data_IF_454825185231
#
_entry.id   IF_454825185231
#
_cell.length_a   1.000
_cell.length_b   1.000
_cell.length_c   1.000
_cell.angle_alpha   90.00
_cell.angle_beta   90.00
_cell.angle_gamma   90.00
#
_symmetry.space_group_name_H-M   'P 1'
#
loop_
_entity.id
_entity.type
_entity.pdbx_description
1 polymer ?
#
# COMPACT_ATOMS: atom_id res chain seq x y z
N UNK A 1 23.43 -30.13 -37.52
CA UNK A 1 24.06 -29.40 -36.13
C UNK A 1 23.83 -27.91 -36.53
N UNK A 2 23.34 -26.95 -37.12
CA UNK A 2 23.07 -25.45 -37.57
C UNK A 2 22.03 -24.79 -37.51
N UNK A 3 20.70 -25.78 -37.69
CA UNK A 3 19.39 -25.19 -37.30
C UNK A 3 18.76 -24.86 -36.04
N UNK A 4 19.80 -26.24 -34.59
CA UNK A 4 19.36 -26.04 -33.53
C UNK A 4 20.02 -24.77 -32.85
N UNK A 5 20.87 -24.13 -33.26
CA UNK A 5 21.65 -23.04 -32.95
C UNK A 5 21.58 -21.52 -33.54
N UNK A 6 20.48 -21.85 -34.69
CA UNK A 6 20.12 -20.68 -35.10
C UNK A 6 18.65 -20.19 -34.16
N UNK A 7 18.03 -21.73 -33.98
CA UNK A 7 16.60 -21.53 -33.11
C UNK A 7 16.80 -21.02 -31.98
N UNK A 8 17.84 -21.42 -31.11
CA UNK A 8 18.53 -20.68 -29.85
C UNK A 8 18.95 -19.33 -29.68
N UNK A 9 19.65 -18.99 -30.82
CA UNK A 9 20.03 -17.84 -30.65
C UNK A 9 19.13 -16.57 -30.98
N UNK A 10 17.83 -17.04 -32.06
CA UNK A 10 16.36 -16.88 -31.71
C UNK A 10 15.80 -16.52 -31.21
N UNK A 11 15.45 -17.64 -30.03
CA UNK A 11 15.06 -17.52 -28.66
C UNK A 11 15.71 -16.39 -28.12
N UNK A 12 16.65 -16.93 -27.68
CA UNK A 12 17.63 -16.23 -26.83
C UNK A 12 17.65 -14.24 -27.44
N UNK A 13 17.38 -14.08 -28.48
CA UNK A 13 16.86 -12.59 -29.49
C UNK A 13 15.50 -12.37 -28.93
N UNK A 14 14.60 -13.11 -29.12
CA UNK A 14 13.12 -12.52 -28.77
C UNK A 14 12.91 -12.68 -26.86
N UNK A 15 13.99 -13.03 -26.19
CA UNK A 15 13.63 -13.48 -24.65
C UNK A 15 14.65 -11.53 -24.65
N UNK A 16 15.37 -11.27 -25.05
CA UNK A 16 16.24 -9.86 -24.78
C UNK A 16 15.19 -8.76 -25.28
N UNK A 17 14.06 -8.76 -25.76
CA UNK A 17 13.20 -7.55 -26.69
C UNK A 17 12.37 -7.47 -25.99
N UNK A 18 12.19 -8.15 -24.78
CA UNK A 18 11.35 -8.11 -23.39
C UNK A 18 11.98 -6.88 -22.10
N UNK A 19 13.17 -6.39 -23.05
CA UNK A 19 13.50 -5.25 -22.08
C UNK A 19 12.30 -4.08 -21.72
N UNK A 20 11.55 -4.69 -20.27
CA UNK A 20 10.46 -3.89 -20.28
C UNK A 20 11.07 -2.11 -20.63
N UNK A 21 10.74 -1.18 -21.76
CA UNK A 21 10.41 -0.10 -22.14
C UNK A 21 9.76 0.49 -20.37
N UNK A 22 10.50 1.30 -19.76
CA UNK A 22 9.92 1.90 -18.67
C UNK A 22 9.88 3.27 -19.41
N UNK A 23 8.86 3.48 -19.29
CA UNK A 23 8.05 4.68 -19.86
C UNK A 23 8.23 5.65 -19.07
N UNK A 24 9.14 6.25 -19.28
CA UNK A 24 9.32 7.38 -18.36
C UNK A 24 8.62 8.56 -19.02
N UNK A 25 7.73 9.18 -18.48
CA UNK A 25 6.73 10.54 -18.71
C UNK A 25 7.36 11.84 -17.70
N UNK A 26 7.84 12.58 -18.25
CA UNK A 26 7.94 13.94 -17.76
C UNK A 26 6.70 14.68 -16.62
N UNK A 27 7.32 15.04 -15.23
CA UNK A 27 6.26 15.16 -14.34
C UNK A 27 6.53 16.74 -14.07
N UNK A 28 5.47 17.42 -13.76
CA UNK A 28 5.53 18.92 -13.15
C UNK A 28 5.77 18.95 -11.53
N UNK A 29 6.72 20.21 -11.04
CA UNK A 29 6.94 20.58 -9.59
C UNK A 29 5.95 19.93 -8.73
N UNK A 30 4.79 20.38 -9.37
CA UNK A 30 3.63 20.03 -7.85
C UNK A 30 3.29 18.67 -7.82
N UNK A 31 3.21 17.65 -8.88
CA UNK A 31 3.33 16.90 -8.64
C UNK A 31 4.35 15.81 -7.92
N UNK A 32 5.93 16.27 -8.47
CA UNK A 32 6.74 15.51 -8.19
C UNK A 32 6.94 15.99 -6.28
N UNK A 33 6.24 16.76 -5.75
CA UNK A 33 5.93 17.14 -4.18
C UNK A 33 5.10 16.25 -3.81
N UNK A 34 4.32 16.09 -4.36
CA UNK A 34 3.04 14.82 -3.86
C UNK A 34 3.76 13.68 -3.99
N UNK A 35 4.45 13.39 -4.81
CA UNK A 35 4.68 11.74 -5.37
C UNK A 35 6.45 11.37 -4.13
N UNK A 36 6.63 12.82 -4.11
CA UNK A 36 7.98 12.65 -3.03
C UNK A 36 7.78 12.27 -1.30
N UNK A 37 6.58 13.18 -1.07
CA UNK A 37 5.66 12.73 0.01
C UNK A 37 4.93 11.66 0.72
N UNK A 38 4.07 10.84 -1.06
CA UNK A 38 3.46 10.21 -0.28
C UNK A 38 4.87 8.57 -0.14
N UNK A 39 5.52 8.59 -1.09
CA UNK A 39 6.69 7.49 -1.04
C UNK A 39 8.09 8.00 0.59
N UNK A 40 8.07 8.99 0.76
CA UNK A 40 8.65 9.52 1.95
C UNK A 40 7.75 9.25 3.29
N UNK A 41 6.23 9.22 3.40
CA UNK A 41 5.22 8.92 4.33
C UNK A 41 5.11 7.48 4.73
N UNK A 42 5.24 6.30 3.85
CA UNK A 42 5.32 5.20 3.06
C UNK A 42 6.65 4.44 3.72
N UNK A 43 7.65 5.03 3.90
CA UNK A 43 8.96 4.22 4.31
C UNK A 43 8.73 3.78 5.87
N UNK A 44 9.08 2.73 5.92
CA UNK A 44 9.68 2.58 7.61
C UNK A 44 8.17 2.79 8.38
N UNK A 45 7.35 2.42 8.02
CA UNK A 45 5.84 2.32 8.78
C UNK A 45 6.04 2.24 9.93
N UNK A 46 6.46 1.06 10.32
CA UNK A 46 6.20 0.22 11.25
C UNK A 46 7.40 0.13 12.95
N UNK A 47 8.45 1.40 12.49
CA UNK A 47 9.68 2.05 13.12
C UNK A 47 8.55 3.25 13.60
N UNK A 48 9.03 3.52 15.03
CA UNK A 48 8.20 4.64 15.45
C UNK A 48 9.08 5.41 15.46
N UNK A 49 8.80 7.00 14.99
CA UNK A 49 9.64 8.10 15.10
C UNK A 49 10.82 8.12 14.31
N UNK A 50 10.69 7.25 13.04
CA UNK A 50 11.71 7.00 12.15
C UNK A 50 10.90 7.36 10.53
N UNK A 51 11.14 8.61 10.43
CA UNK A 51 10.84 9.30 9.28
C UNK A 51 12.39 9.81 8.12
N UNK A 52 11.64 9.83 7.36
CA UNK A 52 13.00 10.30 5.94
C UNK A 52 13.54 12.06 6.21
N UNK A 53 11.91 12.17 6.08
CA UNK A 53 11.87 13.86 6.45
C UNK A 53 11.51 14.35 7.38
N UNK A 54 12.04 15.14 8.11
CA UNK A 54 12.03 15.99 8.86
C UNK A 54 10.91 16.71 8.99
N UNK A 55 9.80 17.22 9.73
CA UNK A 55 8.76 17.97 9.71
C UNK A 55 8.72 19.10 11.18
N UNK A 56 8.33 20.08 10.76
CA UNK A 56 8.21 21.46 11.68
C UNK A 56 7.30 21.31 12.94
N UNK A 57 7.28 21.89 14.30
CA UNK A 57 6.05 21.57 15.09
C UNK A 57 4.88 21.91 14.87
N UNK A 58 3.98 22.28 13.39
CA UNK A 58 2.99 22.30 13.14
C UNK A 58 2.69 21.12 12.90
N UNK A 59 3.62 20.11 12.42
CA UNK A 59 2.83 19.01 12.25
C UNK A 59 2.48 18.12 13.38
N UNK A 60 3.43 18.27 14.38
CA UNK A 60 3.37 17.90 15.74
C UNK A 60 2.69 17.97 16.50
N UNK A 61 2.07 18.96 16.63
CA UNK A 61 0.92 20.00 17.23
C UNK A 61 -0.68 19.76 17.00
N UNK A 62 -0.75 19.78 15.40
CA UNK A 62 -1.53 18.96 14.27
C UNK A 62 -2.63 18.43 15.08
N UNK A 63 -3.72 18.80 15.46
CA UNK A 63 -5.10 17.53 15.85
C UNK A 63 -5.84 17.84 14.86
N UNK A 64 -6.95 16.66 14.36
CA UNK A 64 -7.69 17.50 13.21
C UNK A 64 -9.03 17.68 12.99
N UNK A 65 -9.66 17.73 15.23
CA UNK A 65 -10.79 17.87 15.58
C UNK A 65 -10.39 19.66 15.92
N UNK A 66 -9.07 20.31 16.12
CA UNK A 66 -8.94 21.59 16.51
C UNK A 66 -9.04 22.19 14.89
N UNK A 67 -8.96 21.55 13.74
CA UNK A 67 -9.05 22.37 12.67
C UNK A 67 -10.14 21.70 11.65
N UNK A 68 -11.26 21.74 12.74
CA UNK A 68 -12.49 21.15 11.47
C UNK A 68 -12.97 21.82 10.18
N UNK A 69 -12.70 23.49 10.31
CA UNK A 69 -13.10 24.03 9.73
C UNK A 69 -12.02 23.83 7.70
N UNK A 70 -10.63 23.28 7.93
CA UNK A 70 -10.10 23.03 7.13
C UNK A 70 -10.56 21.84 6.22
N UNK A 71 -11.42 21.43 6.43
CA UNK A 71 -12.11 20.44 5.75
C UNK A 71 -13.55 19.87 4.91
N UNK A 72 -13.72 20.03 3.89
CA UNK A 72 -15.26 19.98 3.14
C UNK A 72 -16.11 18.59 3.99
N UNK A 73 -17.43 18.71 4.05
CA UNK A 73 -17.87 18.11 5.21
C UNK A 73 -17.55 17.21 6.46
N UNK A 74 -17.40 18.58 7.25
CA UNK A 74 -16.84 18.47 8.25
C UNK A 74 -17.74 17.32 9.26
N UNK A 75 -19.19 18.08 9.20
CA UNK A 75 -20.23 17.25 10.10
C UNK A 75 -19.74 15.42 9.72
N UNK A 76 -19.26 15.06 8.62
CA UNK A 76 -19.34 13.72 8.49
C UNK A 76 -18.36 13.03 9.51
N UNK A 77 -17.20 14.09 9.59
CA UNK A 77 -15.94 13.76 10.48
C UNK A 77 -15.85 14.13 11.98
N UNK A 78 -16.81 14.45 12.67
CA UNK A 78 -17.81 14.06 14.39
C UNK A 78 -17.98 12.74 14.41
N UNK A 79 -18.37 11.93 13.99
CA UNK A 79 -18.61 10.52 14.75
C UNK A 79 -17.10 9.79 14.60
N UNK A 80 -15.94 10.21 13.86
CA UNK A 80 -14.97 9.71 13.91
C UNK A 80 -14.07 10.12 14.90
N UNK A 81 -14.34 11.41 14.94
CA UNK A 81 -13.87 11.93 16.15
C UNK A 81 -13.67 11.68 17.44
N UNK A 82 -15.43 11.65 17.67
CA UNK A 82 -16.50 10.66 18.65
C UNK A 82 -15.75 9.45 18.74
N UNK A 83 -15.89 8.36 18.19
CA UNK A 83 -15.20 7.25 18.54
C UNK A 83 -13.87 7.24 18.93
N UNK A 84 -12.85 7.75 17.94
CA UNK A 84 -11.46 8.04 18.48
C UNK A 84 -11.07 8.75 20.04
N UNK A 85 -12.35 9.22 20.27
CA UNK A 85 -11.63 9.16 22.01
C UNK A 85 -12.09 8.74 22.99
N UNK A 86 -12.65 7.79 22.55
CA UNK A 86 -13.52 6.54 23.46
C UNK A 86 -12.36 4.96 23.17
N UNK A 87 -11.68 4.67 22.40
CA UNK A 87 -11.08 3.15 22.08
C UNK A 87 -10.21 3.16 20.68
N UNK A 88 -9.20 4.44 20.09
CA UNK A 88 -8.16 3.91 19.33
C UNK A 88 -7.78 2.67 18.99
N UNK A 89 -7.74 2.07 17.63
CA UNK A 89 -7.38 0.96 17.28
C UNK A 89 -5.90 0.85 17.38
N UNK A 90 -4.72 -0.20 18.65
CA UNK A 90 -3.63 -0.17 19.10
C UNK A 90 -2.74 -0.65 17.42
N UNK A 91 -2.04 -0.22 17.57
CA UNK A 91 -0.56 -0.67 16.45
C UNK A 91 -0.26 -2.71 16.83
N UNK A 92 -0.68 -2.71 17.71
CA UNK A 92 -0.69 -4.08 17.83
C UNK A 92 -1.55 -5.18 17.51
N UNK A 93 -2.63 -4.07 17.48
CA UNK A 93 -3.87 -4.98 16.63
C UNK A 93 -4.16 -5.02 15.22
N UNK A 94 -4.45 -6.53 14.54
CA UNK A 94 -4.29 -6.57 12.96
C UNK A 94 -5.76 -5.87 12.82
N UNK A 95 -5.24 -4.75 11.48
CA UNK A 95 -6.60 -4.86 10.79
C UNK A 95 -6.99 -5.42 9.65
N UNK A 96 -8.23 -5.35 9.51
CA UNK A 96 -9.30 -6.35 8.27
C UNK A 96 -10.66 -5.19 8.51
N UNK A 97 -10.62 -4.89 7.01
CA UNK A 97 -11.92 -4.14 6.74
C UNK A 97 -13.05 -4.97 6.94
N UNK A 98 -13.04 -6.52 7.24
CA UNK A 98 -13.85 -7.63 7.18
C UNK A 98 -14.91 -7.32 8.40
N UNK A 99 -13.86 -6.63 9.71
CA UNK A 99 -14.57 -6.43 10.80
C UNK A 99 -15.50 -4.92 10.84
N UNK A 100 -16.50 -4.96 11.32
CA UNK A 100 -17.61 -3.74 11.14
C UNK A 100 -17.17 -2.57 11.91
N UNK A 101 -16.64 -3.08 13.48
CA UNK A 101 -15.54 -1.87 14.02
C UNK A 101 -14.65 -1.58 13.26
N UNK A 102 -13.74 -2.01 12.19
CA UNK A 102 -12.52 -1.75 11.66
C UNK A 102 -12.97 -1.08 10.42
N UNK A 103 -13.89 -1.45 9.94
CA UNK A 103 -15.04 -0.67 8.80
C UNK A 103 -15.22 0.67 9.16
N UNK A 104 -15.79 1.19 10.52
CA UNK A 104 -16.39 2.02 11.43
C UNK A 104 -14.63 3.36 11.01
N UNK A 105 -13.35 2.92 11.66
CA UNK A 105 -12.34 3.65 11.47
C UNK A 105 -11.73 3.71 10.54
N UNK A 106 -11.96 2.97 9.38
CA UNK A 106 -11.60 3.07 8.23
C UNK A 106 -12.13 3.78 7.39
N UNK A 107 -13.79 4.03 7.55
CA UNK A 107 -14.63 5.47 6.74
C UNK A 107 -14.39 6.52 7.97
N UNK A 108 -13.87 6.69 8.89
CA UNK A 108 -13.60 8.16 9.33
C UNK A 108 -12.36 8.53 8.84
N UNK A 109 -11.17 7.37 9.20
CA UNK A 109 -10.27 7.94 8.76
C UNK A 109 -9.90 8.25 7.26
N UNK A 110 -10.65 7.00 6.06
CA UNK A 110 -10.81 8.00 5.01
C UNK A 110 -11.31 9.17 4.43
N UNK A 111 -12.28 9.16 5.33
CA UNK A 111 -13.00 10.60 4.91
C UNK A 111 -11.97 11.90 5.32
N UNK A 112 -11.39 11.56 6.51
CA UNK A 112 -10.53 12.81 6.89
C UNK A 112 -9.31 13.36 5.74
N UNK A 113 -8.81 11.95 5.23
CA UNK A 113 -7.84 12.40 4.20
C UNK A 113 -8.62 12.85 2.53
N UNK A 114 -9.87 12.24 2.62
CA UNK A 114 -10.31 12.91 1.38
C UNK A 114 -10.93 14.24 1.55
N UNK A 115 -11.26 14.49 2.71
CA UNK A 115 -12.55 15.98 2.64
C UNK A 115 -11.17 16.92 3.26
N UNK A 116 -10.03 16.61 3.07
CA UNK A 116 -8.74 17.94 3.52
C UNK A 116 -9.31 18.82 2.38
N UNK A 117 -9.41 20.10 2.18
CA UNK A 117 -9.59 21.27 1.34
C UNK A 117 -8.48 21.32 0.38
N UNK A 118 -7.11 21.39 0.74
CA UNK A 118 -5.64 21.80 0.22
C UNK A 118 -4.62 21.15 0.47
N UNK A 119 -3.13 20.87 -0.36
CA UNK A 119 -2.66 19.96 0.21
C UNK A 119 -2.09 20.08 1.64
N UNK A 120 -2.11 21.41 1.93
CA UNK A 120 -1.56 21.30 3.42
C UNK A 120 -2.13 20.62 4.49
N UNK A 121 -3.43 21.13 4.35
CA UNK A 121 -4.18 20.38 5.78
C UNK A 121 -4.06 18.55 5.31
N UNK A 122 -4.58 17.71 4.43
CA UNK A 122 -3.84 16.70 3.97
C UNK A 122 -3.11 16.64 4.54
N UNK A 123 -1.77 16.88 4.60
CA UNK A 123 -0.20 16.14 4.31
C UNK A 123 -0.22 16.68 6.10
N UNK A 124 -0.76 17.55 6.90
CA UNK A 124 -0.42 17.26 8.60
C UNK A 124 -1.83 16.08 8.88
N UNK A 125 -3.14 16.23 8.46
CA UNK A 125 -3.68 14.73 8.77
C UNK A 125 -2.92 13.17 8.25
N UNK A 126 -2.25 13.14 7.36
CA UNK A 126 -1.29 12.34 6.92
C UNK A 126 -0.46 11.93 7.91
N UNK A 127 0.43 12.69 8.06
CA UNK A 127 1.47 12.74 9.02
C UNK A 127 0.76 12.41 10.82
N UNK A 128 0.00 13.11 11.10
CA UNK A 128 -1.36 12.62 12.75
C UNK A 128 -1.44 11.37 12.42
N UNK A 129 -2.11 10.88 10.99
CA UNK A 129 -2.83 9.17 11.65
C UNK A 129 -1.09 8.83 11.53
N UNK A 130 -0.60 8.78 10.46
CA UNK A 130 1.22 8.25 10.28
C UNK A 130 1.65 8.02 12.08
N UNK A 131 1.27 8.59 12.75
CA UNK A 131 2.33 8.61 14.00
C UNK A 131 1.21 8.00 15.11
N UNK A 132 -0.23 8.19 14.92
CA UNK A 132 -1.09 8.52 16.33
C UNK A 132 -2.21 6.84 16.08
N UNK A 133 -2.38 6.58 14.74
CA UNK A 133 -3.49 5.60 14.27
C UNK A 133 -2.44 4.12 13.84
N UNK A 134 -3.03 3.01 13.78
CA UNK A 134 -3.00 1.87 13.52
C UNK A 134 -1.97 1.38 12.20
N UNK A 135 -1.12 1.53 11.87
CA UNK A 135 -0.11 1.53 10.72
C UNK A 135 -1.01 0.83 9.53
N UNK A 136 -1.33 -0.50 9.61
CA UNK A 136 -2.88 -0.96 8.57
C UNK A 136 -3.33 -0.05 8.13
N UNK A 137 -4.25 0.04 9.52
CA UNK A 137 -5.33 0.99 8.85
C UNK A 137 -5.13 2.24 8.19
N UNK A 138 -3.93 2.86 8.86
CA UNK A 138 -3.59 4.03 8.09
C UNK A 138 -2.92 4.17 6.77
N UNK A 139 -2.79 2.75 6.14
CA UNK A 139 -1.78 2.55 4.95
C UNK A 139 -3.38 2.37 3.99
N UNK A 140 -4.13 1.60 4.64
CA UNK A 140 -5.25 1.45 3.92
C UNK A 140 -6.34 3.00 3.57
N UNK A 141 -6.48 3.01 4.64
CA UNK A 141 -6.95 4.68 4.67
C UNK A 141 -6.86 5.93 3.80
N UNK A 142 -5.04 5.99 3.56
CA UNK A 142 -3.91 6.60 2.97
C UNK A 142 -4.71 6.27 1.69
N UNK A 143 -4.40 5.00 1.06
CA UNK A 143 -4.37 4.44 -0.09
C UNK A 143 -5.56 4.64 -0.57
N UNK A 144 -7.00 4.13 0.00
CA UNK A 144 -8.12 4.46 -0.89
C UNK A 144 -8.06 6.11 -0.78
N UNK A 145 -7.96 6.99 -0.04
CA UNK A 145 -8.40 8.31 -0.33
C UNK A 145 -7.42 8.55 -1.58
N UNK A 146 -6.32 8.70 -1.43
CA UNK A 146 -5.18 8.71 -2.51
C UNK A 146 -5.71 7.91 -3.98
N UNK A 147 -5.84 7.14 -3.96
CA UNK A 147 -6.99 6.55 -5.51
C UNK A 147 -8.29 7.66 -5.72
N UNK A 148 -8.85 8.12 -4.56
CA UNK A 148 -10.26 8.86 -5.38
C UNK A 148 -10.24 10.27 -5.26
N UNK A 149 -8.84 10.55 -4.70
CA UNK A 149 -8.81 12.29 -4.67
C UNK A 149 -8.62 12.97 -5.98
N UNK A 150 -9.32 13.36 -6.70
CA UNK A 150 -8.86 14.39 -7.66
C UNK A 150 -7.44 14.94 -8.06
N UNK A 151 -6.80 15.73 -7.01
CA UNK A 151 -5.33 16.57 -6.98
C UNK A 151 -4.53 15.23 -6.80
N UNK A 152 -4.81 13.92 -6.28
CA UNK A 152 -3.92 12.70 -6.12
C UNK A 152 -3.88 11.86 -7.44
N UNK A 153 -4.40 11.27 -8.84
CA UNK A 153 -4.31 11.24 -9.94
C UNK A 153 -2.75 11.03 -10.29
N UNK A 154 -2.64 10.07 -11.10
CA UNK A 154 -1.41 9.49 -11.50
C UNK A 154 -0.23 9.70 -10.28
N UNK A 155 -0.34 9.55 -8.92
CA UNK A 155 0.35 9.53 -8.25
C UNK A 155 0.76 7.89 -7.86
N UNK A 156 1.91 7.75 -7.77
CA UNK A 156 2.12 5.95 -7.81
C UNK A 156 2.59 5.52 -6.12
N UNK A 157 1.92 4.95 -5.78
CA UNK A 157 2.11 4.28 -4.35
C UNK A 157 3.01 3.31 -4.09
N UNK A 158 4.02 2.90 -3.52
CA UNK A 158 4.73 2.17 -3.13
C UNK A 158 4.18 0.33 -3.49
N UNK A 159 4.60 -0.84 -4.08
CA UNK A 159 3.54 -2.04 -3.92
C UNK A 159 3.44 -2.40 -2.56
N UNK A 160 2.34 -2.85 -2.27
CA UNK A 160 1.80 -3.41 -0.88
C UNK A 160 2.72 -4.20 -0.30
N UNK A 161 3.27 -5.56 -1.29
CA UNK A 161 4.27 -6.72 -0.43
C UNK A 161 5.56 -5.67 -0.23
N UNK A 162 5.88 -4.34 -0.26
CA UNK A 162 7.18 -3.66 0.06
C UNK A 162 6.72 -2.96 1.09
N UNK A 163 5.18 -2.64 1.22
CA UNK A 163 4.99 -1.97 3.05
C UNK A 163 4.71 -3.22 3.85
N UNK A 164 3.90 -3.79 3.02
CA UNK A 164 3.53 -5.34 4.50
C UNK A 164 3.83 -6.66 3.94
N UNK A 165 5.11 -6.65 3.79
CA UNK A 165 5.96 -7.65 3.58
C UNK A 165 5.68 -9.47 3.90
N UNK A 166 5.26 -9.34 5.66
CA UNK A 166 4.61 -11.00 6.20
C UNK A 166 3.13 -10.82 5.78
N UNK A 167 2.78 -10.20 4.48
CA UNK A 167 1.53 -10.87 3.89
C UNK A 167 2.00 -11.25 3.16
N UNK A 168 2.71 -11.54 2.17
CA UNK A 168 3.10 -12.07 1.02
C UNK A 168 4.61 -13.20 1.52
N UNK A 169 5.10 -12.72 1.74
CA UNK A 169 6.23 -14.52 2.43
C UNK A 169 5.87 -15.11 3.70
N UNK A 170 6.19 -16.00 3.30
CA UNK A 170 6.74 -17.25 4.35
C UNK A 170 7.29 -16.67 5.61
N UNK A 171 6.81 -16.95 6.81
CA UNK A 171 7.67 -16.82 8.29
C UNK A 171 9.24 -16.93 7.86
N UNK A 172 9.75 -18.12 7.35
CA UNK A 172 11.50 -18.82 7.33
C UNK A 172 12.07 -17.45 6.42
N UNK A 173 11.31 -17.18 5.56
CA UNK A 173 11.87 -15.89 5.41
C UNK A 173 11.87 -14.34 5.84
N UNK A 174 10.80 -14.35 6.29
CA UNK A 174 10.85 -13.19 7.37
C UNK A 174 11.55 -13.18 8.84
N UNK A 175 11.96 -14.31 9.06
CA UNK A 175 12.89 -14.58 9.97
C UNK A 175 14.46 -14.91 9.42
N UNK A 176 14.49 -14.58 8.42
CA UNK A 176 16.25 -14.88 7.93
C UNK A 176 16.32 -13.13 7.80
N UNK A 177 15.40 -12.51 7.98
CA UNK A 177 15.89 -10.80 7.54
C UNK A 177 15.64 -10.63 8.55
N UNK A 178 15.24 -10.75 9.74
CA UNK A 178 15.77 -10.21 10.74
C UNK A 178 16.92 -10.94 11.68
N UNK A 179 17.17 -11.94 11.47
CA UNK A 179 18.20 -12.64 11.69
C UNK A 179 19.34 -11.96 11.13
N UNK A 180 19.86 -11.30 10.06
CA UNK A 180 20.69 -10.89 8.78
C UNK A 180 20.62 -9.10 10.15
N UNK A 181 19.55 -9.00 10.46
CA UNK A 181 18.91 -7.32 10.93
C UNK A 181 20.19 -7.89 12.47
N UNK A 182 19.72 -8.53 13.04
CA UNK A 182 20.10 -9.04 14.56
C UNK A 182 21.70 -9.03 14.51
N UNK A 183 22.61 -10.00 13.31
CA UNK A 183 23.55 -10.20 13.16
C UNK A 183 24.79 -8.74 12.95
N UNK A 184 24.02 -7.60 12.49
CA UNK A 184 24.49 -6.15 12.25
C UNK A 184 24.66 -6.35 10.73
N UNK A 185 24.26 -7.11 10.28
CA UNK A 185 24.15 -7.65 9.05
C UNK A 185 25.60 -8.06 8.49
N UNK A 186 26.51 -9.34 9.50
CA UNK A 186 27.84 -9.82 9.30
C UNK A 186 27.53 -10.09 8.44
N UNK A 187 28.86 -10.16 7.35
CA UNK A 187 29.64 -10.63 5.97
C UNK A 187 28.86 -10.04 4.65
N UNK A 188 28.00 -8.88 4.79
CA UNK A 188 27.19 -8.32 3.94
C UNK A 188 27.96 -7.10 3.63
N UNK A 189 28.27 -6.87 2.78
CA UNK A 189 28.97 -6.02 2.37
C UNK A 189 28.25 -4.71 1.57
N UNK A 190 28.63 -3.73 2.05
CA UNK A 190 27.79 -2.33 1.98
C UNK A 190 28.00 -1.68 0.75
N UNK A 191 27.08 -1.32 0.08
CA UNK A 191 26.76 -0.74 -1.04
C UNK A 191 26.44 0.42 -1.35
N UNK A 192 27.02 1.48 -1.37
CA UNK A 192 25.92 3.49 -1.68
C UNK A 192 25.53 3.55 0.05
N UNK A 193 26.24 3.05 1.03
CA UNK A 193 25.91 3.54 2.25
C UNK A 193 24.87 2.42 3.12
N UNK A 194 23.74 1.34 1.71
CA UNK A 194 22.92 0.30 2.30
C UNK A 194 23.70 -0.62 2.34
N UNK A 195 23.06 -1.61 3.40
CA UNK A 195 23.04 -3.18 3.13
C UNK A 195 21.89 -3.78 2.76
N UNK A 196 22.71 -4.34 1.52
CA UNK A 196 21.62 -5.47 0.48
C UNK A 196 21.48 -6.47 0.71
N UNK A 197 20.55 -7.30 1.32
CA UNK A 197 20.90 -8.91 1.38
C UNK A 197 19.86 -9.32 0.44
N UNK A 198 19.64 -10.28 -0.21
CA UNK A 198 18.98 -11.23 -1.21
C UNK A 198 19.00 -12.81 -0.79
N UNK A 199 17.42 -12.52 -0.52
CA UNK A 199 17.02 -13.86 0.52
C UNK A 199 16.03 -14.46 -0.86
N UNK A 200 16.83 -16.12 -1.26
CA UNK A 200 15.63 -16.95 -1.78
C UNK A 200 14.61 -17.32 -0.84
N UNK A 201 12.92 -17.01 -0.93
CA UNK A 201 11.94 -17.20 -0.56
C UNK A 201 11.59 -18.43 -1.06
N UNK A 202 11.30 -19.72 -1.23
CA UNK A 202 10.28 -20.54 -2.04
C UNK A 202 8.51 -20.54 -1.25
N UNK A 203 7.92 -20.74 -2.34
CA UNK A 203 6.66 -21.53 -2.13
C UNK A 203 6.17 -22.32 -1.12
N UNK A 204 5.30 -22.36 -0.89
CA UNK A 204 4.58 -23.41 0.58
C UNK A 204 4.44 -24.59 0.42
N UNK A 205 4.84 -24.99 -1.00
CA UNK A 205 4.97 -26.16 -1.42
C UNK A 205 6.49 -26.96 -1.55
N UNK A 206 7.44 -26.24 -0.94
CA UNK A 206 8.58 -26.69 -1.06
C UNK A 206 9.02 -28.05 -0.46
N UNK A 207 8.14 -28.00 0.65
CA UNK A 207 8.76 -29.51 1.53
C UNK A 207 7.53 -30.59 1.18
N UNK A 208 6.60 -30.18 0.46
CA UNK A 208 5.60 -31.14 -0.11
C UNK A 208 3.91 -30.86 -0.59
N UNK A 209 3.04 -31.10 -0.73
CA UNK A 209 2.08 -31.43 -1.70
C UNK A 209 1.00 -31.72 -0.77
N UNK A 210 0.40 -31.14 0.29
CA UNK A 210 -0.79 -31.38 1.04
C UNK A 210 -1.56 -32.13 0.51
N UNK A 211 -2.09 -31.06 -0.77
CA UNK A 211 -3.57 -31.56 -1.73
C UNK A 211 -2.63 -30.94 -3.02
N UNK A 212 -4.10 -31.47 -3.89
CA UNK A 212 -3.84 -31.12 -5.44
C UNK A 212 -3.48 -30.00 -5.38
N UNK A 213 -4.39 -28.84 -4.79
CA UNK A 213 -4.15 -27.34 -5.19
C UNK A 213 -2.86 -26.87 -4.75
N UNK A 214 -1.61 -27.14 -4.01
CA UNK A 214 -0.66 -27.21 -3.63
C UNK A 214 0.27 -26.65 -4.74
N UNK A 215 0.22 -27.72 -5.97
CA UNK A 215 0.66 -27.96 -7.17
C UNK A 215 0.65 -26.39 -7.74
N UNK A 216 -0.02 -25.46 -7.49
CA UNK A 216 -0.37 -24.69 -7.99
C UNK A 216 -0.05 -23.28 -6.90
N UNK A 217 0.67 -23.30 -5.93
CA UNK A 217 1.18 -22.66 -4.53
C UNK A 217 1.95 -21.52 -5.69
N UNK A 218 3.08 -21.70 -6.93
CA UNK A 218 3.62 -20.06 -7.53
C UNK A 218 2.57 -19.57 -7.92
N UNK A 219 1.14 -19.86 -8.33
CA UNK A 219 0.79 -19.36 -8.76
C UNK A 219 -0.70 -18.14 -7.73
N UNK A 220 -0.99 -18.91 -6.93
CA UNK A 220 -1.51 -18.39 -5.75
C UNK A 220 -1.35 -17.15 -4.85
N UNK A 221 0.01 -17.86 -4.66
CA UNK A 221 1.19 -17.02 -3.57
C UNK A 221 1.83 -16.28 -4.49
N UNK A 222 1.72 -15.91 -5.93
CA UNK A 222 2.30 -14.85 -6.36
C UNK A 222 1.99 -13.58 -5.75
N UNK A 223 2.79 -12.70 -5.50
CA UNK A 223 2.78 -11.01 -4.79
C UNK A 223 2.56 -10.18 -5.85
N UNK A 224 2.62 -10.30 -7.29
CA UNK A 224 1.30 -9.69 -7.99
C UNK A 224 0.12 -10.09 -8.34
N UNK A 225 -0.58 -11.49 -8.32
CA UNK A 225 -1.66 -11.32 -8.05
C UNK A 225 -2.03 -11.46 -6.74
N UNK A 226 -1.52 -11.67 -5.95
CA UNK A 226 -2.35 -11.09 -4.68
C UNK A 226 -2.33 -9.23 -4.69
N UNK A 227 -1.22 -8.49 -5.04
CA UNK A 227 -1.42 -7.37 -4.86
C UNK A 227 -2.30 -6.67 -5.72
N UNK A 228 -2.73 -7.57 -6.82
CA UNK A 228 -3.71 -7.51 -8.04
C UNK A 228 -5.38 -7.26 -7.20
N UNK A 229 -5.75 -8.33 -6.61
CA UNK A 229 -6.85 -8.42 -5.49
C UNK A 229 -6.89 -7.64 -4.41
N UNK A 230 -5.95 -6.86 -4.08
CA UNK A 230 -5.64 -6.13 -2.89
C UNK A 230 -6.25 -4.75 -3.76
N UNK A 231 -5.66 -3.96 -5.26
CA UNK A 231 -5.68 -3.18 -5.45
C UNK A 231 -7.11 -3.24 -5.67
N UNK A 232 -7.53 -3.82 -6.70
CA UNK A 232 -9.31 -4.04 -7.02
C UNK A 232 -10.00 -3.95 -5.69
N UNK A 233 -9.90 -3.96 -4.40
CA UNK A 233 -10.78 -3.87 -3.30
C UNK A 233 -10.61 -2.32 -2.92
N UNK A 234 -9.27 -2.01 -3.16
CA UNK A 234 -9.18 -0.59 -2.71
C UNK A 234 -9.96 0.52 -3.73
N UNK A 235 -9.77 0.47 -5.00
CA UNK A 235 -10.68 0.69 -6.18
C UNK A 235 -12.33 0.86 -5.98
N UNK A 236 -12.76 -0.32 -5.66
CA UNK A 236 -14.28 -0.36 -5.04
C UNK A 236 -14.34 -0.76 -3.70
N UNK A 237 -13.91 -0.33 -2.54
CA UNK A 237 -14.26 -0.99 -1.69
C UNK A 237 -16.02 -0.70 -1.49
N UNK A 238 -15.78 -2.42 -1.03
CA UNK A 238 -17.32 -2.70 -0.95
C UNK A 238 -18.50 -2.13 0.41
N UNK A 239 -17.83 -1.56 1.35
CA UNK A 239 -18.37 -0.69 2.75
C UNK A 239 -18.65 0.70 1.94
N UNK A 240 -18.54 0.83 1.06
CA UNK A 240 -18.74 2.36 0.77
C UNK A 240 -19.41 2.60 -1.23
N UNK A 241 -20.34 3.56 -1.36
CA UNK A 241 -21.14 3.80 -2.70
C UNK A 241 -20.14 4.83 -3.50
N UNK A 242 -18.71 4.58 -3.30
CA UNK A 242 -18.04 5.80 -3.54
C UNK A 242 -17.70 7.07 -2.49
N UNK A 243 -17.31 8.21 -3.23
CA UNK A 243 -17.16 9.30 -2.33
C UNK A 243 -18.37 9.88 -2.93
N UNK A 244 -19.03 10.90 -1.84
CA UNK A 244 -20.54 11.80 -2.75
C UNK A 244 -19.95 12.67 -3.50
N UNK A 245 -20.48 12.84 -4.11
CA UNK A 245 -20.51 13.65 -5.79
C UNK A 245 -19.71 12.67 -6.53
N UNK A 246 -18.81 11.55 -6.36
CA UNK A 246 -18.26 10.77 -7.32
C UNK A 246 -18.66 9.28 -6.48
N UNK A 247 -19.96 8.62 -6.76
CA UNK A 247 -20.18 7.73 -6.54
C UNK A 247 -20.10 6.56 -7.24
N UNK A 248 -19.70 5.95 -7.04
CA UNK A 248 -19.53 4.63 -7.75
C UNK A 248 -20.61 3.64 -8.24
N UNK A 249 -21.08 3.87 -7.97
CA UNK A 249 -23.07 2.97 -8.07
C UNK A 249 -23.60 3.56 -9.72
N UNK A 250 -22.24 4.61 -10.45
CA UNK A 250 -22.60 4.99 -11.25
C UNK A 250 -21.83 4.42 -12.75
N UNK A 251 -21.03 3.39 -11.99
CA UNK A 251 -19.78 3.20 -12.84
C UNK A 251 -19.79 1.84 -12.80
N UNK A 252 -21.49 1.17 -13.36
CA UNK A 252 -21.47 -0.37 -13.74
C UNK A 252 -20.88 -1.33 -12.55
N UNK A 253 -20.87 -0.97 -11.38
CA UNK A 253 -20.03 -1.70 -10.40
C UNK A 253 -20.33 -2.99 -10.22
N UNK A 254 -21.63 -3.76 -10.28
CA UNK A 254 -21.94 -5.10 -10.34
C UNK A 254 -21.69 -5.85 -11.89
N UNK A 255 -21.54 -4.74 -12.59
CA UNK A 255 -20.83 -5.65 -13.89
C UNK A 255 -19.67 -5.75 -13.90
N UNK A 256 -18.80 -4.93 -13.14
CA UNK A 256 -17.34 -4.78 -13.04
C UNK A 256 -16.98 -5.68 -12.10
N UNK A 257 -17.52 -6.24 -11.07
CA UNK A 257 -17.89 -7.15 -10.43
C UNK A 257 -17.63 -8.48 -10.90
N UNK A 258 -18.59 -8.74 -11.80
CA UNK A 258 -18.76 -10.30 -12.55
C UNK A 258 -18.00 -10.60 -13.44
N UNK A 259 -17.07 -9.42 -13.96
CA UNK A 259 -16.50 -9.41 -15.30
C UNK A 259 -15.19 -10.00 -14.17
N UNK A 260 -14.69 -9.27 -13.12
CA UNK A 260 -13.42 -9.23 -12.57
C UNK A 260 -13.19 -10.78 -12.27
N UNK A 261 -14.28 -11.18 -11.38
CA UNK A 261 -14.38 -12.79 -11.24
C UNK A 261 -14.46 -13.87 -11.83
N UNK A 262 -15.28 -13.53 -12.96
CA UNK A 262 -14.97 -14.52 -14.22
C UNK A 262 -13.59 -14.64 -15.14
N UNK A 263 -13.01 -13.61 -15.32
CA UNK A 263 -11.89 -12.90 -15.81
C UNK A 263 -10.56 -14.23 -14.61
N UNK A 264 -10.83 -13.71 -13.56
CA UNK A 264 -10.03 -14.19 -12.19
C UNK A 264 -10.16 -16.00 -12.49
#
# INVERSE_FOLDING_TARGET
KSYTLVAFAALALFATVSSKNIESKTADKDFLIKQKFILEILQHVYQDDVLVTKYDTSYYEYKPWEHVADYHKHELLEPFFELWQHKPMLDDEIFSIMYERHVEYAVGLTRLFYFAKDWTTFTHAVFWARLNVNKQLFIYALTVAGLHRADMQGIVYPAIYEIHPWYFFDVETIESAERYRMHNFHNVKKLDNIYNVAIKSNYSNVYSNMHRDHELAYFLEDVGLNAFYYYYNLDYPFWTKGVEGFELNKDRRGEFWIYTHWQL
#
